data_IF_391624133802
#
_entry.id   IF_391624133802
#
_cell.length_a   1.000
_cell.length_b   1.000
_cell.length_c   1.000
_cell.angle_alpha   90.00
_cell.angle_beta   90.00
_cell.angle_gamma   90.00
#
_symmetry.space_group_name_H-M   'P 1'
#
loop_
_entity.id
_entity.type
_entity.pdbx_description
1 polymer ?
#
# COMPACT_ATOMS: atom_id res chain seq x y z
N UNK A 1 47.66 0.82 31.26
CA UNK A 1 47.09 -0.58 31.00
C UNK A 1 46.12 -1.03 32.39
N UNK A 2 45.05 -0.73 32.24
CA UNK A 2 43.95 -1.25 33.45
C UNK A 2 42.72 -2.14 33.09
N UNK A 3 42.80 -3.10 33.77
CA UNK A 3 41.52 -4.62 33.19
C UNK A 3 40.15 -4.48 33.94
N UNK A 4 39.56 -4.90 32.88
CA UNK A 4 37.88 -4.16 33.30
C UNK A 4 37.58 -5.09 34.48
N UNK A 5 36.61 -4.65 34.78
CA UNK A 5 35.77 -5.58 35.91
C UNK A 5 34.64 -6.34 35.60
N UNK A 6 34.30 -7.49 35.94
CA UNK A 6 33.65 -8.34 35.43
C UNK A 6 31.83 -8.16 35.81
N UNK A 7 30.91 -8.31 34.72
CA UNK A 7 29.44 -7.55 35.14
C UNK A 7 28.72 -9.05 35.61
N UNK A 8 28.10 -8.46 36.88
CA UNK A 8 27.51 -9.26 38.11
C UNK A 8 26.14 -9.88 36.90
N UNK A 9 26.18 -10.92 37.05
CA UNK A 9 24.91 -11.61 36.88
C UNK A 9 23.20 -11.04 36.96
N UNK A 10 22.29 -11.11 36.07
CA UNK A 10 20.99 -10.58 36.69
C UNK A 10 20.33 -12.05 37.22
N UNK A 11 19.73 -11.89 38.50
CA UNK A 11 18.54 -12.08 39.37
C UNK A 11 17.39 -12.74 38.95
N UNK A 12 17.38 -13.56 38.95
CA UNK A 12 15.80 -14.29 38.06
C UNK A 12 14.93 -13.63 39.43
N UNK A 13 13.93 -13.33 38.03
CA UNK A 13 12.73 -13.01 38.85
C UNK A 13 11.28 -13.98 38.39
N UNK A 14 10.93 -14.43 39.57
CA UNK A 14 10.47 -15.34 39.59
C UNK A 14 8.72 -14.39 39.25
N UNK A 15 8.08 -14.03 38.08
CA UNK A 15 6.57 -13.43 38.01
C UNK A 15 5.50 -14.44 37.64
N UNK A 16 4.56 -14.29 38.38
CA UNK A 16 3.90 -15.45 38.85
C UNK A 16 3.13 -15.72 36.95
N UNK A 17 2.66 -16.97 36.11
CA UNK A 17 1.81 -17.63 35.27
C UNK A 17 1.04 -16.45 35.51
N UNK A 18 0.25 -16.25 36.53
CA UNK A 18 -1.42 -15.92 36.60
C UNK A 18 -1.57 -14.31 35.94
N UNK A 19 -0.59 -13.71 36.20
CA UNK A 19 -0.23 -12.20 35.48
C UNK A 19 0.07 -12.23 33.89
N UNK A 20 0.73 -13.28 33.49
CA UNK A 20 0.82 -13.20 32.12
C UNK A 20 -0.69 -13.93 31.61
N UNK A 21 -1.15 -14.86 31.92
CA UNK A 21 -2.69 -15.28 31.98
C UNK A 21 -3.96 -14.11 31.85
N UNK A 22 -3.78 -13.22 32.77
CA UNK A 22 -4.80 -11.86 32.96
C UNK A 22 -4.45 -10.70 31.72
N UNK A 23 -3.31 -10.64 31.15
CA UNK A 23 -2.95 -9.77 30.33
C UNK A 23 -3.30 -10.30 28.88
N UNK A 24 -3.14 -11.72 28.72
CA UNK A 24 -3.47 -12.12 27.14
C UNK A 24 -5.01 -11.93 27.54
N UNK A 25 -5.86 -12.58 28.56
CA UNK A 25 -7.41 -12.54 28.34
C UNK A 25 -7.79 -10.79 28.50
N UNK A 26 -7.29 -10.24 28.80
CA UNK A 26 -7.65 -8.65 29.00
C UNK A 26 -7.55 -8.18 27.21
N UNK A 27 -6.35 -8.25 26.61
CA UNK A 27 -6.25 -8.20 25.41
C UNK A 27 -7.30 -9.01 24.20
N UNK A 28 -7.22 -9.81 24.30
CA UNK A 28 -8.46 -10.53 23.47
C UNK A 28 -9.87 -9.96 24.13
N UNK A 29 -10.21 -9.81 25.10
CA UNK A 29 -11.79 -9.16 25.52
C UNK A 29 -11.43 -7.66 25.19
N UNK A 30 -10.44 -6.92 24.80
CA UNK A 30 -10.45 -5.23 24.57
C UNK A 30 -10.89 -5.42 22.49
N UNK A 31 -9.88 -6.49 21.83
CA UNK A 31 -9.78 -6.85 20.69
C UNK A 31 -11.11 -7.05 20.19
N UNK A 32 -11.81 -7.89 20.67
CA UNK A 32 -13.38 -8.33 20.38
C UNK A 32 -14.33 -7.19 21.27
N UNK A 33 -13.93 -6.06 22.15
CA UNK A 33 -15.09 -5.32 22.29
C UNK A 33 -14.52 -4.39 20.96
N UNK A 34 -13.06 -3.66 20.41
CA UNK A 34 -12.85 -2.75 19.12
C UNK A 34 -13.67 -3.61 18.14
N UNK A 35 -13.90 -5.11 18.07
CA UNK A 35 -14.40 -5.77 16.78
C UNK A 35 -15.99 -5.33 16.67
N UNK A 36 -16.46 -5.18 18.06
CA UNK A 36 -17.56 -4.84 18.17
C UNK A 36 -18.06 -3.25 18.04
N UNK A 37 -17.53 -2.55 18.00
CA UNK A 37 -17.23 -1.37 17.75
C UNK A 37 -17.01 -0.97 16.00
N UNK A 38 -16.91 -1.76 15.45
CA UNK A 38 -16.44 -1.54 14.02
C UNK A 38 -17.52 -1.85 13.32
N UNK A 39 -18.71 -2.96 13.88
CA UNK A 39 -19.53 -3.30 13.13
C UNK A 39 -20.59 -2.41 13.06
N UNK A 40 -20.46 -1.08 14.19
CA UNK A 40 -21.95 -0.30 14.32
C UNK A 40 -21.23 0.66 12.99
N UNK A 41 -20.43 0.85 12.27
CA UNK A 41 -19.75 1.61 11.52
C UNK A 41 -20.39 0.76 10.05
N UNK A 42 -21.54 1.60 9.60
CA UNK A 42 -22.12 0.67 8.56
C UNK A 42 -21.40 1.88 7.20
N UNK A 43 -20.75 1.69 7.20
CA UNK A 43 -19.79 2.16 5.63
C UNK A 43 -18.24 1.90 5.64
N UNK A 44 -17.75 1.33 6.25
CA UNK A 44 -16.40 0.92 6.53
C UNK A 44 -16.32 -0.69 5.95
N UNK A 45 -15.94 -1.08 4.68
CA UNK A 45 -15.42 -2.08 4.16
C UNK A 45 -14.38 -2.75 5.29
N UNK A 46 -14.58 -3.96 5.71
CA UNK A 46 -13.63 -4.55 6.63
C UNK A 46 -13.53 -6.06 5.50
N UNK A 47 -11.83 -6.52 5.60
CA UNK A 47 -11.91 -7.87 4.57
C UNK A 47 -12.29 -8.66 6.18
N UNK A 48 -13.44 -9.56 5.17
CA UNK A 48 -13.89 -11.04 5.99
C UNK A 48 -12.38 -11.40 6.66
N UNK A 49 -11.30 -10.87 7.29
CA UNK A 49 -10.24 -11.76 7.60
C UNK A 49 -10.46 -12.21 9.17
N UNK A 50 -11.10 -13.46 9.21
CA UNK A 50 -10.80 -14.22 10.26
C UNK A 50 -9.32 -15.25 9.38
N UNK A 51 -8.22 -14.64 8.63
CA UNK A 51 -7.69 -15.40 8.04
C UNK A 51 -6.76 -14.80 8.82
N UNK A 52 -5.70 -16.11 9.76
CA UNK A 52 -4.66 -16.10 10.09
C UNK A 52 -3.61 -15.15 9.30
N UNK A 53 -3.11 -14.04 10.33
CA UNK A 53 -1.92 -13.10 10.09
C UNK A 53 -1.43 -14.15 10.02
N UNK A 54 -0.70 -14.16 8.89
CA UNK A 54 0.50 -15.04 8.39
C UNK A 54 1.24 -14.00 7.32
N UNK A 55 1.71 -15.18 6.78
CA UNK A 55 2.27 -14.87 5.42
C UNK A 55 1.68 -15.36 4.36
N UNK A 56 1.59 -14.65 3.57
CA UNK A 56 0.58 -14.70 2.19
C UNK A 56 1.57 -14.89 1.11
N UNK A 57 1.40 -15.74 0.12
CA UNK A 57 2.86 -16.32 -1.31
C UNK A 57 1.58 -16.02 -2.41
N UNK A 58 1.98 -15.05 -3.63
CA UNK A 58 2.19 -14.97 -4.71
C UNK A 58 3.05 -15.52 -5.97
N UNK A 59 2.96 -15.57 -6.81
CA UNK A 59 3.37 -15.71 -8.27
C UNK A 59 3.19 -14.38 -9.36
N UNK A 60 4.36 -13.69 -9.34
CA UNK A 60 3.81 -12.57 -10.49
C UNK A 60 5.72 -12.32 -11.16
N UNK A 61 5.37 -12.29 -12.68
CA UNK A 61 6.59 -11.69 -13.22
C UNK A 61 7.65 -12.98 -12.89
N UNK A 62 7.14 -14.29 -13.09
CA UNK A 62 7.88 -15.12 -12.92
C UNK A 62 8.84 -15.98 -11.66
N UNK A 63 8.26 -15.17 -10.25
CA UNK A 63 9.05 -15.04 -9.26
C UNK A 63 7.84 -15.22 -8.26
N UNK A 64 8.29 -15.90 -7.11
CA UNK A 64 7.52 -16.06 -6.05
C UNK A 64 7.65 -15.06 -4.87
N UNK A 65 6.59 -14.44 -4.60
CA UNK A 65 6.81 -13.30 -3.64
C UNK A 65 6.06 -13.54 -2.16
N UNK A 66 6.44 -12.88 -1.21
CA UNK A 66 5.93 -13.42 0.24
C UNK A 66 5.90 -12.60 1.14
N UNK A 67 4.20 -12.14 1.45
CA UNK A 67 3.93 -10.45 2.06
C UNK A 67 3.99 -11.14 3.10
N UNK A 68 4.30 -10.22 4.52
CA UNK A 68 3.97 -10.87 5.66
C UNK A 68 3.31 -9.27 5.89
N UNK A 69 1.79 -9.83 6.50
CA UNK A 69 0.90 -8.18 7.30
C UNK A 69 0.88 -8.58 8.50
N UNK A 70 0.36 -7.49 9.30
CA UNK A 70 0.88 -7.10 9.79
C UNK A 70 -0.83 -6.06 10.49
N UNK A 71 -1.46 -6.81 11.39
CA UNK A 71 -2.98 -6.29 12.44
C UNK A 71 -2.35 -4.57 12.75
N UNK A 72 -1.26 -4.52 12.85
CA UNK A 72 -1.52 -2.85 13.82
C UNK A 72 -1.69 -1.84 12.71
N UNK A 73 -2.20 -1.84 11.46
CA UNK A 73 -2.34 -0.99 10.89
C UNK A 73 -3.38 -1.55 9.35
N UNK A 74 -4.49 -0.89 9.37
CA UNK A 74 -5.30 -1.04 8.14
C UNK A 74 -4.45 -1.17 7.07
N UNK A 75 -3.02 -0.55 6.53
CA UNK A 75 -2.46 -0.67 5.28
C UNK A 75 -1.14 -1.70 5.39
N UNK A 76 -1.58 -2.35 6.31
CA UNK A 76 -0.65 -3.71 6.51
C UNK A 76 -1.38 -4.61 6.20
N UNK A 77 -2.72 -4.77 5.39
CA UNK A 77 -3.26 -6.10 4.98
C UNK A 77 -3.00 -5.76 3.50
N UNK A 78 -3.29 -7.49 2.53
CA UNK A 78 -3.29 -7.24 1.25
C UNK A 78 -4.69 -6.96 0.60
N UNK A 79 -5.08 -5.84 -0.16
CA UNK A 79 -6.03 -5.34 -0.73
C UNK A 79 -6.26 -6.17 -2.09
N UNK A 80 -7.92 -6.35 -2.66
CA UNK A 80 -7.99 -7.02 -3.70
C UNK A 80 -7.60 -5.96 -4.72
N UNK A 81 -7.96 -5.11 -4.75
CA UNK A 81 -7.08 -3.78 -6.11
C UNK A 81 -5.68 -4.24 -5.85
N UNK A 82 -4.82 -4.07 -5.43
CA UNK A 82 -3.20 -4.52 -5.34
C UNK A 82 -2.80 -5.62 -6.09
N UNK A 83 -3.48 -6.83 -5.74
CA UNK A 83 -3.63 -8.14 -6.44
C UNK A 83 -4.25 -7.80 -8.16
N UNK A 84 -4.83 -7.19 -8.63
CA UNK A 84 -6.19 -6.89 -10.03
C UNK A 84 -5.11 -6.14 -10.45
N UNK A 85 -4.40 -5.08 -9.59
CA UNK A 85 -3.27 -4.37 -10.69
C UNK A 85 -2.29 -4.70 -10.84
N UNK A 86 -1.63 -5.82 -10.13
CA UNK A 86 -0.48 -6.56 -10.38
C UNK A 86 -0.48 -7.76 -11.30
N UNK A 87 -1.74 -8.32 -11.86
CA UNK A 87 -2.38 -9.16 -13.05
C UNK A 87 -2.39 -8.43 -14.18
N UNK A 88 -2.95 -7.14 -13.74
CA UNK A 88 -2.92 -6.23 -14.90
C UNK A 88 -1.81 -5.78 -15.15
N UNK A 89 -0.78 -5.61 -14.80
CA UNK A 89 0.37 -4.88 -15.13
C UNK A 89 1.22 -6.40 -16.03
N UNK A 90 1.18 -7.31 -14.93
CA UNK A 90 1.60 -8.35 -15.86
C UNK A 90 1.28 -9.14 -17.22
N UNK A 91 -0.03 -8.68 -17.05
CA UNK A 91 -0.88 -9.52 -18.27
C UNK A 91 -0.60 -8.35 -19.75
N UNK A 92 -0.43 -7.33 -19.13
CA UNK A 92 -0.67 -5.96 -20.16
C UNK A 92 1.09 -5.30 -20.35
N UNK A 93 1.74 -5.96 -20.56
CA UNK A 93 3.61 -5.46 -20.85
C UNK A 93 3.84 -4.82 -22.13
N UNK A 94 3.13 -4.89 -23.04
CA UNK A 94 2.78 -3.83 -23.93
C UNK A 94 2.58 -2.76 -23.97
N UNK A 95 1.25 -3.16 -23.27
CA UNK A 95 0.36 -1.35 -23.31
C UNK A 95 0.96 -0.48 -21.90
N UNK A 96 1.80 -1.67 -21.26
CA UNK A 96 1.85 -1.00 -19.37
C UNK A 96 3.34 -1.28 -19.86
N UNK A 97 4.41 -0.68 -20.42
CA UNK A 97 5.87 -1.36 -19.90
C UNK A 97 6.78 -0.51 -18.92
N UNK A 98 7.31 -1.19 -17.83
CA UNK A 98 7.92 -0.67 -16.75
C UNK A 98 8.72 -0.76 -16.49
N UNK A 99 9.98 -1.41 -17.64
CA UNK A 99 11.14 -1.32 -17.98
C UNK A 99 11.85 -0.39 -17.82
N UNK A 100 12.45 -0.29 -16.88
CA UNK A 100 13.44 1.08 -16.69
C UNK A 100 12.76 2.50 -16.66
N UNK A 101 11.37 2.42 -16.35
CA UNK A 101 10.64 3.48 -15.67
C UNK A 101 10.17 4.25 -14.30
N UNK A 102 10.53 5.00 -14.23
CA UNK A 102 10.04 5.75 -12.96
C UNK A 102 8.82 5.66 -12.60
N UNK A 103 8.10 4.91 -11.23
CA UNK A 103 7.25 4.73 -10.87
C UNK A 103 7.28 4.76 -9.63
N UNK A 104 5.89 5.72 -9.02
CA UNK A 104 5.81 5.89 -7.38
C UNK A 104 4.20 5.31 -7.75
N UNK A 105 4.34 4.59 -6.27
CA UNK A 105 2.83 3.83 -5.64
C UNK A 105 2.31 4.70 -4.38
N UNK A 106 1.05 5.82 -4.53
CA UNK A 106 0.31 5.87 -3.72
C UNK A 106 -0.31 4.78 -2.83
N UNK A 107 -0.02 4.81 -1.58
CA UNK A 107 -1.02 4.04 -0.68
C UNK A 107 -0.48 2.42 -0.52
N UNK A 108 1.27 2.45 -0.31
CA UNK A 108 1.61 0.92 -0.85
C UNK A 108 1.10 -0.03 0.10
N UNK A 109 0.66 0.19 1.42
CA UNK A 109 0.54 -1.04 2.25
C UNK A 109 1.66 -2.00 2.28
N UNK A 110 1.28 -3.19 2.25
CA UNK A 110 2.26 -4.16 1.90
C UNK A 110 3.48 -4.00 1.37
N UNK A 111 3.35 -3.36 0.01
CA UNK A 111 4.08 -3.55 -1.12
C UNK A 111 4.57 -4.46 -1.94
N UNK A 112 2.90 -5.38 -2.31
CA UNK A 112 3.16 -6.23 -2.97
C UNK A 112 2.63 -5.58 -4.45
N UNK A 113 2.30 -5.02 -4.72
CA UNK A 113 2.34 -3.74 -6.20
C UNK A 113 3.42 -3.13 -6.83
N UNK A 114 4.07 -2.77 -5.39
CA UNK A 114 5.67 -2.13 -5.49
C UNK A 114 6.64 -3.38 -5.87
N UNK A 115 6.55 -4.38 -5.19
CA UNK A 115 7.32 -5.36 -5.28
C UNK A 115 7.05 -5.97 -6.95
N UNK A 116 5.90 -6.26 -7.43
CA UNK A 116 5.62 -6.57 -8.65
C UNK A 116 6.21 -5.35 -10.09
N UNK A 117 5.85 -4.54 -9.35
CA UNK A 117 6.53 -3.21 -10.61
C UNK A 117 7.87 -3.58 -10.71
N UNK A 118 8.95 -3.43 -9.18
CA UNK A 118 10.30 -4.00 -9.65
C UNK A 118 10.78 -5.05 -10.31
N UNK A 119 10.14 -6.01 -10.00
CA UNK A 119 10.47 -7.24 -10.67
C UNK A 119 10.41 -6.98 -12.31
N UNK A 120 9.01 -6.26 -12.77
CA UNK A 120 9.11 -5.85 -13.97
C UNK A 120 10.25 -4.78 -14.16
N UNK A 121 10.87 -4.36 -13.75
CA UNK A 121 11.94 -3.91 -13.94
C UNK A 121 12.17 -2.37 -13.82
N UNK A 122 10.96 -2.05 -13.03
CA UNK A 122 10.87 -0.75 -12.56
C UNK A 122 11.99 -0.10 -11.56
N UNK A 123 11.87 1.25 -11.36
CA UNK A 123 12.59 2.17 -10.30
C UNK A 123 11.11 2.88 -9.52
N UNK A 124 11.21 2.39 -8.62
CA UNK A 124 10.24 2.38 -7.83
C UNK A 124 10.54 3.09 -6.18
N UNK A 125 9.43 3.95 -6.24
CA UNK A 125 9.12 4.66 -5.37
C UNK A 125 7.93 4.13 -4.24
N UNK A 126 7.72 3.33 -3.22
CA UNK A 126 6.85 3.28 -2.32
C UNK A 126 6.30 4.21 -1.43
N UNK A 127 5.13 4.41 -1.26
CA UNK A 127 4.94 5.55 -0.24
C UNK A 127 3.61 4.77 0.46
N UNK A 128 3.68 5.80 1.90
CA UNK A 128 2.67 5.48 2.55
C UNK A 128 2.34 5.90 3.76
N UNK A 129 1.69 6.05 4.52
CA UNK A 129 1.58 6.80 5.92
C UNK A 129 3.14 6.06 6.83
N UNK A 130 3.91 7.24 7.44
CA UNK A 130 4.71 6.50 8.34
C UNK A 130 4.55 5.25 9.22
N UNK A 131 3.56 5.10 9.89
CA UNK A 131 3.47 3.76 10.77
C UNK A 131 2.85 2.57 9.65
N UNK A 132 3.11 2.17 8.55
CA UNK A 132 3.07 1.69 7.86
C UNK A 132 4.73 1.32 6.99
N UNK A 133 5.85 2.32 6.92
CA UNK A 133 6.75 2.25 6.14
C UNK A 133 7.64 0.92 6.69
N UNK A 134 7.68 0.75 8.10
CA UNK A 134 8.20 -0.57 8.80
C UNK A 134 8.13 -1.76 8.02
N UNK A 135 6.84 -2.14 7.76
CA UNK A 135 6.29 -3.39 6.99
C UNK A 135 6.46 -2.95 5.30
N UNK A 136 5.98 -1.65 4.78
CA UNK A 136 6.30 -1.76 3.59
C UNK A 136 7.53 -2.32 3.84
N UNK A 137 8.77 -1.57 3.71
CA UNK A 137 10.34 -1.75 3.72
C UNK A 137 10.55 -3.33 3.93
N UNK A 138 10.19 -3.91 5.22
CA UNK A 138 10.20 -5.32 5.06
C UNK A 138 10.08 -6.13 3.91
N UNK A 139 8.86 -5.96 3.58
CA UNK A 139 8.28 -6.70 2.65
C UNK A 139 9.19 -6.57 0.80
N UNK A 140 9.26 -5.43 0.49
CA UNK A 140 10.15 -4.76 -0.20
C UNK A 140 11.07 -5.39 -0.59
N UNK A 141 12.24 -5.18 0.49
CA UNK A 141 13.44 -5.79 0.48
C UNK A 141 13.46 -7.25 0.34
N UNK A 142 12.96 -8.15 0.77
CA UNK A 142 12.79 -9.38 1.37
C UNK A 142 12.31 -9.95 -0.30
N UNK A 143 12.06 -9.30 -1.08
CA UNK A 143 11.30 -9.60 -2.04
C UNK A 143 12.19 -8.97 -3.51
N UNK A 144 12.71 -8.05 -2.94
CA UNK A 144 13.54 -7.15 -4.37
C UNK A 144 15.34 -7.46 -4.03
N UNK A 145 15.45 -7.56 -3.21
CA UNK A 145 17.04 -7.72 -2.95
C UNK A 145 17.61 -9.19 -3.85
N UNK A 146 18.37 -8.56 -5.04
CA UNK A 146 19.65 -9.50 -6.33
C UNK A 146 18.28 -10.07 -6.71
N UNK A 147 17.28 -9.85 -7.01
CA UNK A 147 16.07 -10.20 -7.74
C UNK A 147 15.37 -8.58 -8.79
N UNK A 148 15.35 -7.66 -8.19
CA UNK A 148 15.36 -6.68 -8.97
C UNK A 148 16.01 -5.96 -9.97
N UNK A 149 16.10 -5.09 -11.02
CA UNK A 149 16.99 -4.41 -11.53
C UNK A 149 17.49 -2.99 -10.44
N UNK A 150 16.60 -2.37 -10.13
CA UNK A 150 16.77 -1.43 -9.17
C UNK A 150 16.26 -1.81 -7.62
N UNK A 151 16.86 -1.11 -6.48
CA UNK A 151 16.56 -0.59 -5.39
C UNK A 151 15.00 0.02 -5.23
N UNK A 152 14.43 -0.60 -4.67
CA UNK A 152 13.24 0.55 -4.21
C UNK A 152 13.50 1.64 -2.93
N UNK A 153 13.01 2.59 -3.18
CA UNK A 153 12.94 3.73 -2.26
C UNK A 153 11.38 3.39 -1.66
N UNK A 154 11.38 3.55 -0.40
CA UNK A 154 10.23 3.70 0.50
C UNK A 154 10.44 5.07 1.10
N UNK A 155 8.93 6.10 0.96
CA UNK A 155 9.21 7.34 1.49
C UNK A 155 8.20 7.75 2.04
N UNK A 156 7.82 8.35 3.34
CA UNK A 156 6.66 8.82 3.62
C UNK A 156 5.71 9.84 3.06
N UNK A 157 4.85 9.69 2.78
CA UNK A 157 3.36 10.24 1.97
C UNK A 157 2.34 10.36 2.75
N UNK A 158 1.61 11.61 3.89
CA UNK A 158 0.47 12.03 3.82
C UNK A 158 0.13 12.18 2.52
N UNK A 159 -1.77 12.04 2.23
CA UNK A 159 -2.21 12.67 0.84
C UNK A 159 -2.82 14.49 1.54
N UNK A 160 -2.07 15.15 0.45
CA UNK A 160 -2.45 16.05 0.50
C UNK A 160 -1.58 17.20 0.86
N UNK A 161 -0.82 16.70 1.50
CA UNK A 161 0.27 17.62 2.70
C UNK A 161 1.67 17.89 2.20
N UNK A 162 2.54 19.10 2.41
CA UNK A 162 3.12 18.95 2.29
C UNK A 162 4.12 18.49 0.94
N UNK A 163 3.24 18.26 -0.30
CA UNK A 163 3.34 17.73 -1.66
C UNK A 163 4.76 18.54 -2.51
N UNK A 164 4.78 19.82 -2.28
CA UNK A 164 5.58 20.77 -3.02
C UNK A 164 6.98 20.55 -2.27
N UNK A 165 7.24 21.11 -1.35
CA UNK A 165 8.16 20.83 -0.01
C UNK A 165 9.04 19.52 -0.64
N UNK A 166 8.01 18.23 -0.22
CA UNK A 166 8.29 16.95 0.12
C UNK A 166 8.95 16.15 -0.94
N UNK A 167 8.17 16.31 -2.87
CA UNK A 167 8.24 15.97 -3.41
C UNK A 167 8.18 17.56 -4.51
N UNK A 168 9.36 18.27 -4.68
CA UNK A 168 9.30 18.94 -5.36
C UNK A 168 9.13 18.76 -6.92
N UNK A 169 8.25 19.60 -7.93
CA UNK A 169 8.76 19.46 -9.47
C UNK A 169 9.66 20.31 -9.91
N UNK A 170 10.49 19.74 -11.01
CA UNK A 170 10.44 18.71 -12.03
C UNK A 170 11.28 17.58 -10.97
N UNK A 171 11.77 18.01 -9.67
CA UNK A 171 13.13 17.08 -9.06
C UNK A 171 12.30 15.28 -9.14
N UNK A 172 11.02 15.32 -8.63
CA UNK A 172 10.35 14.45 -8.16
C UNK A 172 9.33 13.83 -9.88
N UNK A 173 9.63 13.46 -10.65
CA UNK A 173 9.00 13.28 -11.83
C UNK A 173 9.13 11.50 -11.88
N UNK A 174 7.60 10.99 -12.17
CA UNK A 174 7.13 9.39 -12.73
C UNK A 174 7.07 9.24 -13.87
N UNK A 175 7.49 8.14 -14.39
CA UNK A 175 6.48 7.69 -15.90
C UNK A 175 5.10 7.46 -15.28
N UNK A 176 5.21 6.91 -14.37
CA UNK A 176 3.62 5.57 -13.74
C UNK A 176 3.58 6.44 -12.24
N UNK A 177 2.19 6.50 -11.97
CA UNK A 177 1.75 6.51 -10.81
C UNK A 177 0.90 5.65 -10.82
N UNK A 178 1.10 4.52 -9.68
CA UNK A 178 0.28 3.68 -8.77
C UNK A 178 -0.69 3.67 -7.75
N UNK A 179 -1.93 3.26 -7.60
CA UNK A 179 -3.01 3.69 -6.88
C UNK A 179 -3.47 2.32 -6.40
N UNK A 180 -4.12 1.32 -5.74
CA UNK A 180 -4.30 0.06 -5.59
C UNK A 180 -5.54 0.14 -4.29
N UNK A 181 -7.02 0.51 -4.16
CA UNK A 181 -7.78 0.38 -3.50
C UNK A 181 -7.47 1.55 -2.20
N UNK A 182 -6.84 2.48 -2.67
CA UNK A 182 -6.69 3.69 -1.73
C UNK A 182 -8.60 4.10 -1.50
N UNK A 183 -9.61 4.26 -2.13
CA UNK A 183 -10.79 4.94 -1.81
C UNK A 183 -11.09 4.13 -0.40
N UNK A 184 -11.15 4.43 0.64
CA UNK A 184 -11.37 3.75 1.57
C UNK A 184 -12.03 4.93 3.11
N UNK A 185 -10.90 6.14 2.89
CA UNK A 185 -10.99 6.87 3.68
C UNK A 185 -11.75 8.27 3.83
N UNK A 186 -13.41 8.32 3.63
CA UNK A 186 -14.26 9.08 3.18
C UNK A 186 -14.20 10.31 2.81
N UNK A 187 -13.36 10.94 4.20
CA UNK A 187 -12.54 12.49 4.60
C UNK A 187 -12.22 12.85 3.77
N UNK A 188 -10.84 11.82 3.57
CA UNK A 188 -9.51 12.37 2.86
C UNK A 188 -9.65 12.16 1.22
N UNK A 189 -10.28 11.75 0.97
CA UNK A 189 -10.95 11.29 -0.51
C UNK A 189 -10.38 12.79 -1.52
N UNK A 190 -10.83 14.20 -1.39
CA UNK A 190 -9.84 15.32 -1.60
C UNK A 190 -8.40 15.60 -1.51
N UNK A 191 -7.90 15.11 -0.47
CA UNK A 191 -6.49 15.00 -0.21
C UNK A 191 -5.77 14.25 -1.54
N UNK A 192 -5.65 13.04 -1.60
CA UNK A 192 -6.33 12.08 -1.63
C UNK A 192 -5.52 12.30 -3.78
N UNK A 193 -7.70 12.80 -4.06
CA UNK A 193 -7.32 13.42 -5.60
C UNK A 193 -6.39 14.60 -5.34
N UNK A 194 -5.86 15.58 -4.57
CA UNK A 194 -4.95 16.76 -4.48
C UNK A 194 -3.48 15.85 -4.58
N UNK A 195 -3.15 14.75 -4.28
CA UNK A 195 -2.35 14.41 -4.23
C UNK A 195 -1.84 13.70 -5.67
N UNK A 196 -2.88 13.14 -6.66
CA UNK A 196 -2.97 11.89 -7.47
C UNK A 196 -2.50 13.18 -8.58
N UNK A 197 -2.69 14.74 -8.83
CA UNK A 197 -2.94 15.71 -9.66
C UNK A 197 -1.23 16.30 -9.21
N UNK A 198 -0.95 16.24 -7.63
CA UNK A 198 0.33 16.48 -7.90
C UNK A 198 1.43 15.91 -9.08
N UNK A 199 0.99 14.83 -8.79
CA UNK A 199 2.02 13.40 -9.72
C UNK A 199 2.14 13.82 -11.14
N UNK A 200 0.63 13.91 -11.20
CA UNK A 200 0.12 13.91 -12.91
C UNK A 200 -0.86 15.45 -13.22
N UNK A 201 0.73 15.93 -12.95
CA UNK A 201 0.10 17.87 -13.55
C UNK A 201 0.11 18.11 -14.88
N UNK A 202 -0.51 18.96 -15.41
CA UNK A 202 -0.10 19.64 -16.75
C UNK A 202 0.85 19.40 -17.40
N UNK A 203 0.95 19.23 -17.76
CA UNK A 203 2.82 19.47 -19.21
C UNK A 203 3.46 18.28 -19.05
N UNK A 204 3.12 17.15 -17.31
CA UNK A 204 3.73 15.99 -17.41
C UNK A 204 3.64 14.90 -18.39
N UNK A 205 4.36 13.84 -18.40
CA UNK A 205 3.97 12.79 -19.33
C UNK A 205 3.43 11.31 -18.50
N UNK A 206 2.81 11.92 -17.11
CA UNK A 206 3.22 10.87 -15.77
C UNK A 206 1.76 10.26 -16.26
N UNK A 207 1.37 8.97 -16.32
CA UNK A 207 0.36 7.91 -16.49
C UNK A 207 -0.17 7.96 -14.99
N UNK A 208 -1.17 7.94 -15.11
CA UNK A 208 -1.90 7.23 -13.66
C UNK A 208 -2.97 5.67 -13.65
N UNK A 209 -2.46 5.00 -12.80
CA UNK A 209 -3.02 3.36 -13.06
C UNK A 209 -3.56 3.54 -11.45
N UNK A 210 -4.81 3.75 -11.79
CA UNK A 210 -5.87 3.30 -10.24
C UNK A 210 -6.47 2.16 -10.15
N UNK A 211 -6.25 0.96 -9.88
CA UNK A 211 -7.09 0.06 -9.06
C UNK A 211 -8.36 -0.15 -8.18
N UNK A 212 -9.58 0.02 -7.63
CA UNK A 212 -10.26 -0.05 -7.01
C UNK A 212 -11.21 -0.70 -7.17
N UNK A 213 -12.05 -2.08 -5.87
CA UNK A 213 -12.83 -2.23 -5.77
C UNK A 213 -14.23 -1.52 -5.39
N UNK A 214 -15.27 -1.44 -5.89
CA UNK A 214 -16.47 -0.56 -6.46
C UNK A 214 -17.54 -0.95 -4.79
N UNK A 215 -17.00 -0.22 -3.80
CA UNK A 215 -18.34 -1.07 -2.66
C UNK A 215 -18.94 -0.67 -1.85
N UNK A 216 -18.80 1.19 -2.22
CA UNK A 216 -20.13 2.14 -1.96
C UNK A 216 -20.68 2.80 -3.00
N UNK A 217 -20.95 3.63 -2.62
CA UNK A 217 -21.82 4.92 -3.30
C UNK A 217 -20.43 6.03 -3.69
N UNK A 218 -19.89 6.22 -2.33
CA UNK A 218 -18.81 6.85 -2.53
C UNK A 218 -17.50 6.74 -3.30
N UNK A 219 -17.33 5.24 -3.75
CA UNK A 219 -16.43 4.56 -4.16
C UNK A 219 -16.87 5.20 -6.18
N UNK A 220 -18.19 4.99 -6.30
CA UNK A 220 -18.43 5.84 -7.28
C UNK A 220 -18.85 7.34 -7.76
N UNK A 221 -19.03 8.10 -6.20
CA UNK A 221 -18.65 9.22 -6.67
C UNK A 221 -17.51 9.65 -6.41
N UNK A 222 -16.21 9.09 -6.34
CA UNK A 222 -14.76 9.56 -6.48
C UNK A 222 -14.72 8.93 -7.42
N UNK A 223 -15.02 7.86 -8.31
CA UNK A 223 -14.27 7.61 -9.50
C UNK A 223 -15.06 8.58 -10.49
N UNK A 224 -16.53 9.27 -10.42
CA UNK A 224 -17.10 10.13 -11.26
C UNK A 224 -16.21 11.58 -10.77
N UNK A 225 -15.64 11.82 -9.98
CA UNK A 225 -15.02 13.20 -9.69
C UNK A 225 -13.41 12.83 -10.75
N UNK A 226 -12.66 11.81 -9.93
CA UNK A 226 -11.39 11.32 -11.07
C UNK A 226 -11.56 11.39 -12.48
N UNK A 227 -12.95 10.69 -13.04
CA UNK A 227 -13.03 10.89 -14.52
C UNK A 227 -13.52 12.35 -14.75
N UNK A 228 -13.74 12.97 -13.97
CA UNK A 228 -13.91 14.61 -14.23
C UNK A 228 -12.56 15.77 -14.39
N UNK A 229 -11.99 14.85 -13.29
CA UNK A 229 -10.64 15.30 -13.12
C UNK A 229 -9.26 15.20 -14.27
N UNK A 230 -9.74 14.05 -14.72
CA UNK A 230 -7.96 13.59 -15.56
C UNK A 230 -8.69 12.96 -16.77
N UNK A 231 -8.04 13.19 -17.75
CA UNK A 231 -8.30 12.29 -18.59
C UNK A 231 -8.16 10.62 -18.77
N UNK A 232 -9.13 10.30 -18.43
CA UNK A 232 -9.37 8.83 -18.00
C UNK A 232 -10.19 7.85 -18.72
N UNK A 233 -9.33 6.39 -19.11
CA UNK A 233 -10.31 5.87 -19.73
C UNK A 233 -10.16 4.27 -18.66
N UNK A 234 -11.43 3.37 -18.37
CA UNK A 234 -11.81 2.43 -17.90
C UNK A 234 -10.71 1.31 -18.87
N UNK A 235 -10.04 0.62 -18.47
CA UNK A 235 -9.13 0.26 -19.11
C UNK A 235 -9.34 -1.71 -18.69
N UNK A 236 -9.84 -2.48 -17.57
CA UNK A 236 -10.25 -3.33 -17.22
C UNK A 236 -11.38 -3.45 -16.31
N UNK A 237 -12.33 -4.18 -16.45
CA UNK A 237 -13.31 -4.32 -15.16
C UNK A 237 -13.69 -6.11 -14.63
N UNK A 238 -13.87 -5.95 -13.22
CA UNK A 238 -13.79 -6.99 -13.68
C UNK A 238 -15.24 -7.12 -12.49
N UNK A 239 -16.17 -7.58 -13.52
CA UNK A 239 -17.80 -7.15 -12.03
C UNK A 239 -18.12 -8.64 -11.40
N UNK A 240 -17.33 -9.46 -11.58
CA UNK A 240 -17.50 -10.99 -10.48
C UNK A 240 -17.10 -10.10 -9.02
N UNK A 241 -16.06 -9.48 -9.04
CA UNK A 241 -15.46 -9.08 -7.85
C UNK A 241 -15.66 -7.16 -7.66
N UNK A 242 -16.62 -6.90 -8.62
CA UNK A 242 -16.61 -4.94 -8.75
C UNK A 242 -15.14 -4.28 -8.61
N UNK A 243 -14.60 -4.62 -9.37
CA UNK A 243 -13.41 -4.26 -9.54
C UNK A 243 -12.94 -3.54 -10.43
N UNK A 244 -12.45 -2.08 -10.41
CA UNK A 244 -12.25 -1.41 -11.78
C UNK A 244 -10.74 -0.72 -11.88
N UNK A 245 -10.16 -0.85 -12.84
CA UNK A 245 -9.06 -0.33 -13.45
C UNK A 245 -9.16 0.51 -14.24
N UNK A 246 -8.65 2.18 -14.04
CA UNK A 246 -8.67 3.33 -14.70
C UNK A 246 -7.33 3.27 -15.03
N UNK A 247 -6.73 4.01 -16.44
CA UNK A 247 -5.73 4.93 -16.86
C UNK A 247 -5.88 6.21 -17.27
N UNK A 248 -5.39 7.05 -16.39
CA UNK A 248 -5.11 8.44 -16.75
C UNK A 248 -3.91 8.90 -16.91
N UNK A 249 -4.63 10.32 -17.01
CA UNK A 249 -3.01 11.60 -17.64
C UNK A 249 -3.75 12.77 -17.39
N UNK A 250 -2.98 13.72 -17.03
CA UNK A 250 -3.07 15.43 -16.84
C UNK A 250 -4.35 15.37 -17.80
N UNK A 251 -5.38 16.47 -17.50
CA UNK A 251 -6.28 17.32 -18.35
C UNK A 251 -5.18 18.61 -18.90
N UNK A 252 -5.25 18.87 -20.23
CA UNK A 252 -4.39 19.93 -20.48
C UNK A 252 -4.98 21.53 -19.81
#
# INVERSE_FOLDING_TARGET
MQRPTPISQPTKIQGSDQEKGNQLMEADEGLKAMAGEALNRRNIWEPSVYFALGKESFHFAGQDISIHESMDAYGALIWPGAIALCQFLENNQQQVNLLDKAVLEIGAGTGLLSIVACLLGAWVTATDLPDILSNLTFNLLRNTKGRSRYTPQVVALTWGQDLERDFPFPSYHYDYVLAADVVYHHDNLGQLLKTMHHFCRPGSRTTLLWANKMRFQSDLSFAERFQSSFNSTLVAEIPQTEMRIYKATAKK
#
